data_IF_565367158250
#
_entry.id   IF_565367158250
#
_cell.length_a   1.000
_cell.length_b   1.000
_cell.length_c   1.000
_cell.angle_alpha   90.00
_cell.angle_beta   90.00
_cell.angle_gamma   90.00
#
_symmetry.space_group_name_H-M   'P 1'
#
loop_
_entity.id
_entity.type
_entity.pdbx_description
1 polymer ?
#
# COMPACT_ATOMS: atom_id res chain seq x y z
N UNK A 1 9.25 -14.79 -17.01
CA UNK A 1 8.87 -14.06 -18.08
C UNK A 1 6.94 -14.26 -17.85
N UNK A 2 6.44 -15.37 -17.33
CA UNK A 2 5.03 -15.01 -17.27
C UNK A 2 4.69 -14.19 -15.71
N UNK A 3 5.16 -14.41 -15.03
CA UNK A 3 4.47 -14.13 -13.90
C UNK A 3 3.92 -12.61 -13.51
N UNK A 4 4.85 -11.59 -14.08
CA UNK A 4 4.81 -10.17 -14.85
C UNK A 4 3.01 -9.92 -15.50
N UNK A 5 2.84 -10.99 -16.39
CA UNK A 5 1.27 -10.86 -17.05
C UNK A 5 0.47 -11.49 -15.49
N UNK A 6 0.57 -12.77 -15.12
CA UNK A 6 -0.32 -13.25 -13.85
C UNK A 6 -0.46 -11.78 -12.84
N UNK A 7 0.69 -11.17 -12.35
CA UNK A 7 0.10 -9.93 -11.78
C UNK A 7 -0.92 -8.97 -11.74
N UNK A 8 -0.25 -8.48 -13.39
CA UNK A 8 -1.34 -7.50 -13.92
C UNK A 8 -2.32 -8.00 -14.05
N UNK A 9 -2.85 -9.51 -14.39
CA UNK A 9 -4.29 -9.77 -14.23
C UNK A 9 -5.00 -10.01 -12.54
N UNK A 10 -4.07 -10.66 -12.09
CA UNK A 10 -4.77 -10.96 -10.89
C UNK A 10 -5.12 -9.16 -10.11
N UNK A 11 -4.29 -8.36 -10.39
CA UNK A 11 -4.47 -7.26 -9.93
C UNK A 11 -5.35 -6.31 -10.07
N UNK A 12 -5.86 -6.37 -11.36
CA UNK A 12 -6.53 -6.14 -12.59
C UNK A 12 -8.13 -6.56 -12.13
N UNK A 13 -7.97 -7.61 -12.02
CA UNK A 13 -9.41 -8.28 -11.22
C UNK A 13 -9.40 -8.00 -9.96
N UNK A 14 -8.51 -7.48 -8.93
CA UNK A 14 -8.93 -7.21 -7.84
C UNK A 14 -9.68 -6.08 -7.37
N UNK A 15 -9.29 -5.18 -8.46
CA UNK A 15 -9.31 -4.00 -8.66
C UNK A 15 -10.63 -3.88 -9.34
N UNK A 16 -11.32 -4.96 -9.74
CA UNK A 16 -12.73 -4.77 -10.67
C UNK A 16 -13.84 -5.59 -10.15
N UNK A 17 -13.16 -6.31 -9.60
CA UNK A 17 -14.16 -6.95 -8.58
C UNK A 17 -14.35 -6.35 -6.68
N UNK A 18 -13.49 -5.89 -6.37
CA UNK A 18 -12.87 -5.26 -5.30
C UNK A 18 -14.11 -4.12 -4.85
N UNK A 19 -14.11 -2.74 -6.29
CA UNK A 19 -14.48 -2.01 -6.59
C UNK A 19 -16.32 -2.00 -6.29
N UNK A 20 -16.82 -3.51 -6.90
CA UNK A 20 -18.00 -3.72 -6.51
C UNK A 20 -18.80 -4.42 -5.00
N UNK A 21 -17.61 -5.22 -4.65
CA UNK A 21 -17.89 -5.87 -3.50
C UNK A 21 -17.20 -4.78 -1.96
N UNK A 22 -16.85 -3.56 -2.30
CA UNK A 22 -15.90 -2.61 -1.36
C UNK A 22 -17.77 -1.47 -1.02
N UNK A 23 -17.91 -1.30 -1.61
CA UNK A 23 -19.42 -0.06 -2.16
C UNK A 23 -19.77 -0.42 -0.73
N UNK A 24 -20.51 -2.06 -0.54
CA UNK A 24 -21.50 -1.84 0.95
C UNK A 24 -20.56 -1.84 2.41
N UNK A 25 -19.33 -2.01 2.27
CA UNK A 25 -18.53 -2.25 3.65
C UNK A 25 -17.04 -0.92 3.88
N UNK A 26 -16.95 -0.56 4.95
CA UNK A 26 -16.39 0.50 5.56
C UNK A 26 -14.85 -0.14 5.06
N UNK A 27 -13.85 0.87 4.55
CA UNK A 27 -12.50 0.08 3.84
C UNK A 27 -11.98 0.12 5.39
N UNK A 28 -11.92 0.39 6.65
CA UNK A 28 -11.23 -0.36 7.81
C UNK A 28 -11.67 -1.81 7.95
N UNK A 29 -12.81 -2.44 7.93
CA UNK A 29 -13.41 -3.27 7.65
C UNK A 29 -12.82 -4.72 6.55
N UNK A 30 -12.95 -3.67 5.24
CA UNK A 30 -12.56 -4.29 4.19
C UNK A 30 -11.06 -4.73 4.14
N UNK A 31 -10.10 -3.71 4.95
CA UNK A 31 -8.79 -4.06 5.00
C UNK A 31 -8.41 -5.30 5.70
N UNK A 32 -9.68 -5.17 7.17
CA UNK A 32 -9.15 -6.42 8.17
C UNK A 32 -9.40 -7.54 7.26
N UNK A 33 -10.58 -7.88 6.28
CA UNK A 33 -10.74 -9.24 5.52
C UNK A 33 -9.87 -9.46 4.49
N UNK A 34 -9.12 -8.54 4.10
CA UNK A 34 -8.13 -8.58 2.76
C UNK A 34 -7.28 -9.17 3.79
N UNK A 35 -6.61 -8.27 4.75
CA UNK A 35 -5.50 -8.88 5.29
C UNK A 35 -5.27 -10.43 5.77
N UNK A 36 -6.60 -10.95 6.77
CA UNK A 36 -7.14 -12.10 7.05
C UNK A 36 -6.76 -13.15 6.13
N UNK A 37 -7.89 -12.98 4.79
CA UNK A 37 -7.82 -13.73 3.61
C UNK A 37 -6.05 -13.98 2.95
N UNK A 38 -5.76 -13.11 2.94
CA UNK A 38 -4.35 -13.15 2.42
C UNK A 38 -2.93 -13.57 3.58
N UNK A 39 -3.30 -13.50 4.84
CA UNK A 39 -2.63 -14.95 5.73
C UNK A 39 -2.81 -15.93 5.60
N UNK A 40 -4.16 -15.93 5.56
CA UNK A 40 -4.68 -17.64 5.75
C UNK A 40 -4.27 -18.38 3.63
N UNK A 41 -4.61 -17.51 3.15
CA UNK A 41 -3.54 -18.08 2.06
C UNK A 41 -2.21 -18.26 2.10
N UNK A 42 -1.42 -17.06 2.38
CA UNK A 42 -0.04 -17.40 2.30
C UNK A 42 0.23 -18.34 3.50
N UNK A 43 -0.56 -18.90 4.03
CA UNK A 43 -0.18 -20.08 5.34
C UNK A 43 -0.42 -21.43 5.04
N UNK A 44 -1.76 -21.09 3.95
CA UNK A 44 -2.68 -22.84 3.13
C UNK A 44 -1.28 -23.36 1.74
N UNK A 45 -0.63 -22.07 1.16
CA UNK A 45 0.50 -22.33 0.15
C UNK A 45 1.36 -22.69 0.53
N UNK A 46 1.99 -21.65 1.97
CA UNK A 46 3.46 -22.09 2.55
C UNK A 46 3.11 -23.91 3.12
N UNK A 47 2.32 -24.09 3.69
CA UNK A 47 2.16 -25.38 4.14
C UNK A 47 2.20 -26.36 3.25
N UNK A 48 1.21 -26.56 2.01
CA UNK A 48 1.50 -27.04 1.02
C UNK A 48 2.74 -27.45 -0.02
N UNK A 49 3.45 -26.16 0.16
CA UNK A 49 4.58 -26.28 -0.68
C UNK A 49 5.99 -26.67 0.40
N UNK A 50 5.90 -26.84 1.70
CA UNK A 50 6.66 -26.97 2.65
C UNK A 50 7.48 -25.97 3.04
N UNK A 51 7.07 -24.12 2.02
CA UNK A 51 7.92 -23.51 2.54
C UNK A 51 7.86 -22.84 3.66
N UNK A 52 6.87 -22.93 4.90
CA UNK A 52 7.24 -22.67 6.02
C UNK A 52 8.94 -22.53 7.00
N UNK A 53 9.02 -21.14 7.15
CA UNK A 53 10.04 -21.69 7.47
C UNK A 53 9.86 -20.89 8.94
N UNK A 54 9.78 -21.34 10.10
CA UNK A 54 9.86 -20.83 11.98
C UNK A 54 10.84 -20.48 12.05
N UNK A 55 12.49 -21.08 11.71
CA UNK A 55 13.85 -20.82 11.90
C UNK A 55 14.36 -19.58 12.39
N UNK A 56 13.69 -18.69 13.27
CA UNK A 56 13.97 -17.24 12.61
C UNK A 56 14.76 -16.83 14.39
N UNK A 57 15.69 -16.20 13.69
CA UNK A 57 16.45 -16.04 15.49
C UNK A 57 15.28 -14.65 16.21
N UNK A 58 15.59 -14.11 17.42
CA UNK A 58 14.68 -13.72 18.22
C UNK A 58 14.53 -12.22 17.45
N UNK A 59 16.22 -11.48 17.05
CA UNK A 59 15.72 -10.19 15.82
C UNK A 59 14.92 -10.46 14.90
N UNK A 60 14.82 -11.90 14.05
CA UNK A 60 14.20 -11.99 13.05
C UNK A 60 12.23 -11.85 12.81
N UNK A 61 12.16 -12.58 14.50
CA UNK A 61 10.63 -12.32 14.81
C UNK A 61 10.18 -10.92 15.29
N UNK A 62 11.05 -10.02 15.47
CA UNK A 62 11.15 -8.66 15.90
C UNK A 62 10.40 -7.84 14.74
N UNK A 63 11.22 -7.98 13.85
CA UNK A 63 10.92 -7.63 12.52
C UNK A 63 9.82 -8.14 12.01
N UNK A 64 9.37 -9.50 11.62
CA UNK A 64 8.35 -9.78 11.76
C UNK A 64 6.69 -8.48 13.09
N UNK A 65 6.98 -9.02 13.80
CA UNK A 65 6.26 -8.39 14.76
C UNK A 65 6.15 -7.15 14.06
N UNK A 66 7.19 -6.18 14.02
CA UNK A 66 7.32 -4.91 13.35
C UNK A 66 6.72 -4.40 12.07
N UNK A 67 6.93 -5.45 11.50
CA UNK A 67 6.25 -4.86 9.85
C UNK A 67 4.83 -5.05 9.87
N UNK A 68 4.41 -6.16 10.57
CA UNK A 68 3.09 -6.64 11.07
C UNK A 68 2.10 -5.46 11.77
N UNK A 69 2.67 -5.33 13.15
CA UNK A 69 1.96 -3.99 14.21
C UNK A 69 1.62 -2.92 13.37
N UNK A 70 3.58 -2.46 12.95
CA UNK A 70 3.38 -0.61 12.95
C UNK A 70 3.14 -0.48 11.98
N UNK A 71 3.89 -1.28 10.21
CA UNK A 71 4.20 -0.89 9.16
C UNK A 71 2.54 -1.50 8.27
N UNK A 72 2.02 -2.00 8.96
CA UNK A 72 0.40 -2.94 8.00
C UNK A 72 -0.77 -2.15 8.91
N UNK A 73 -0.62 -3.12 10.25
CA UNK A 73 -1.79 -3.00 11.50
C UNK A 73 -2.22 -1.21 11.58
N UNK A 74 -1.06 -1.06 12.25
CA UNK A 74 -1.03 0.62 12.99
C UNK A 74 -1.25 1.55 11.82
N UNK A 75 -0.51 1.66 10.52
CA UNK A 75 -0.33 2.06 9.10
C UNK A 75 -1.85 2.40 9.04
N UNK A 76 -2.28 1.06 8.45
CA UNK A 76 -3.57 1.20 7.87
C UNK A 76 -5.07 1.43 8.84
N UNK A 77 -4.90 1.31 10.34
CA UNK A 77 -6.19 2.25 11.20
C UNK A 77 -5.73 3.45 11.44
N UNK A 78 -4.74 4.11 11.38
CA UNK A 78 -4.55 5.32 11.00
C UNK A 78 -4.81 6.70 9.98
N UNK A 79 -4.56 5.42 9.17
CA UNK A 79 -4.74 6.22 7.65
C UNK A 79 -6.58 6.37 7.73
N UNK A 80 -7.40 5.25 8.01
CA UNK A 80 -8.65 5.25 8.16
C UNK A 80 -9.07 6.12 9.09
N UNK A 81 -8.47 6.53 10.23
CA UNK A 81 -8.82 7.05 11.32
C UNK A 81 -8.53 8.83 11.03
N UNK A 82 -7.38 9.15 10.32
CA UNK A 82 -6.95 10.03 9.25
C UNK A 82 -8.14 10.68 8.38
N UNK A 83 -8.47 10.16 7.59
CA UNK A 83 -9.64 9.95 6.42
C UNK A 83 -11.02 10.53 7.35
N UNK A 84 -11.29 10.00 8.06
CA UNK A 84 -12.78 10.12 9.39
C UNK A 84 -12.38 11.75 9.50
N UNK A 85 -10.96 12.37 9.95
CA UNK A 85 -10.78 13.48 10.51
C UNK A 85 -10.68 14.52 9.80
N UNK A 86 -9.94 14.23 8.57
CA UNK A 86 -9.75 15.00 7.51
C UNK A 86 -10.57 15.04 6.20
N UNK A 87 -11.11 14.12 5.76
CA UNK A 87 -12.10 13.94 4.87
C UNK A 87 -11.21 13.40 3.63
N UNK A 88 -11.82 12.44 2.67
CA UNK A 88 -11.61 12.10 1.46
C UNK A 88 -10.45 13.05 0.53
N UNK A 89 -11.20 13.77 0.62
CA UNK A 89 -10.07 14.71 -0.46
C UNK A 89 -8.46 15.70 0.48
N UNK A 90 -8.76 15.75 1.50
CA UNK A 90 -7.64 15.97 2.23
C UNK A 90 -6.83 14.67 2.08
N UNK A 91 -7.41 13.62 2.73
CA UNK A 91 -6.38 12.66 2.38
C UNK A 91 -5.55 11.20 1.28
N UNK A 92 -6.77 12.08 0.38
CA UNK A 92 -5.99 11.70 -0.98
C UNK A 92 -4.83 12.75 -1.23
N UNK A 93 -4.92 13.94 -1.23
CA UNK A 93 -3.97 14.71 -1.72
C UNK A 93 -2.71 14.24 -0.50
N UNK A 94 -2.85 14.10 0.80
CA UNK A 94 -1.47 13.63 1.42
C UNK A 94 -0.84 11.72 0.45
N UNK A 95 -2.51 11.77 0.33
CA UNK A 95 -1.88 9.84 -0.29
C UNK A 95 -0.76 10.18 -1.79
N UNK A 96 -1.09 11.25 -2.48
CA UNK A 96 -0.44 11.58 -3.69
C UNK A 96 1.10 12.33 -3.44
N UNK A 97 1.21 12.12 -2.51
CA UNK A 97 2.32 12.67 -1.53
C UNK A 97 3.43 11.40 -0.70
N UNK A 98 3.09 9.98 -0.80
CA UNK A 98 3.67 8.87 -0.74
C UNK A 98 4.94 8.78 -1.19
N UNK A 99 4.68 9.04 -2.50
CA UNK A 99 6.39 8.30 -3.41
C UNK A 99 7.20 9.31 -3.00
N UNK A 100 7.25 10.75 -2.27
CA UNK A 100 7.80 11.48 -2.02
C UNK A 100 8.41 11.24 -0.19
N UNK A 101 7.55 10.51 0.42
CA UNK A 101 7.71 10.67 1.91
C UNK A 101 8.92 9.62 1.46
N UNK A 102 8.68 8.14 0.80
CA UNK A 102 9.09 6.74 0.63
C UNK A 102 10.57 6.98 0.23
N UNK A 103 10.59 8.06 -0.97
CA UNK A 103 12.27 8.91 -1.13
C UNK A 103 12.52 9.45 -0.13
N UNK A 104 12.35 10.68 0.92
CA UNK A 104 12.86 10.91 1.94
C UNK A 104 13.09 9.77 2.95
N UNK A 105 12.37 9.10 3.18
CA UNK A 105 12.75 7.73 4.13
C UNK A 105 14.01 7.09 3.62
N UNK A 106 13.92 6.67 2.47
CA UNK A 106 14.90 6.17 2.17
C UNK A 106 16.20 6.39 2.32
N UNK A 107 16.21 7.71 1.61
CA UNK A 107 17.30 8.72 2.17
C UNK A 107 18.07 8.67 3.40
N UNK A 108 17.12 8.94 4.03
CA UNK A 108 16.78 9.03 5.81
C UNK A 108 17.87 8.02 6.28
N UNK A 109 16.82 6.97 5.79
CA UNK A 109 16.66 5.34 6.73
C UNK A 109 18.59 5.03 6.29
N UNK A 110 18.06 4.68 5.09
CA UNK A 110 19.08 3.98 4.15
C UNK A 110 20.58 4.38 3.82
N UNK A 111 20.62 5.82 3.98
CA UNK A 111 21.57 6.63 3.17
C UNK A 111 21.59 6.72 1.61
N UNK A 112 20.89 5.49 0.54
CA UNK A 112 20.82 6.52 -0.49
C UNK A 112 20.86 7.64 -1.03
N UNK A 113 21.61 7.61 -1.82
CA UNK A 113 21.85 8.67 -2.55
C UNK A 113 21.40 8.64 -3.97
N UNK A 114 20.66 9.38 -4.56
CA UNK A 114 19.51 9.03 -5.70
C UNK A 114 20.10 9.50 -6.95
N UNK A 115 20.27 8.69 -7.76
CA UNK A 115 21.01 9.32 -9.21
C UNK A 115 20.52 10.52 -10.27
N UNK A 116 20.89 11.10 -10.75
CA UNK A 116 19.73 12.21 -11.46
C UNK A 116 18.82 11.63 -12.34
N UNK A 117 18.63 10.57 -12.81
CA UNK A 117 17.82 9.82 -13.50
C UNK A 117 16.72 9.48 -12.31
N UNK A 118 16.49 8.99 -11.05
CA UNK A 118 16.02 8.74 -10.24
C UNK A 118 15.50 9.66 -9.99
N UNK A 119 15.84 11.08 -9.85
CA UNK A 119 15.75 12.26 -9.56
C UNK A 119 14.51 13.12 -10.53
N UNK A 120 14.92 12.73 -11.90
CA UNK A 120 13.99 12.70 -12.42
C UNK A 120 12.63 12.14 -12.91
N UNK A 121 12.86 10.80 -12.89
CA UNK A 121 11.78 10.01 -12.22
C UNK A 121 11.32 10.59 -11.53
N UNK A 122 11.46 10.58 -9.94
CA UNK A 122 10.36 11.20 -8.89
C UNK A 122 9.79 12.34 -9.34
N UNK A 123 10.19 13.03 -9.78
CA UNK A 123 9.21 14.48 -10.28
C UNK A 123 8.44 14.20 -11.51
N UNK A 124 8.56 13.56 -12.32
CA UNK A 124 7.23 13.12 -12.91
C UNK A 124 6.57 12.74 -11.99
N UNK A 125 6.79 11.40 -11.36
CA UNK A 125 5.42 11.05 -10.55
C UNK A 125 4.96 11.86 -9.39
N UNK A 126 5.51 13.29 -8.92
CA UNK A 126 5.38 13.94 -8.11
C UNK A 126 4.26 14.94 -9.31
N UNK A 127 4.49 15.33 -10.25
CA UNK A 127 3.97 16.23 -10.54
C UNK A 127 2.69 15.48 -11.90
N UNK A 128 2.84 14.19 -11.95
CA UNK A 128 1.41 13.57 -12.16
C UNK A 128 0.37 13.39 -11.22
N UNK A 129 0.84 13.25 -10.05
CA UNK A 129 0.13 12.99 -9.16
C UNK A 129 -0.47 14.65 -8.81
N UNK A 130 0.32 15.39 -8.21
CA UNK A 130 -0.28 17.22 -8.73
C UNK A 130 -1.16 17.24 -9.53
N UNK A 131 -1.01 16.79 -10.84
CA UNK A 131 -1.86 17.18 -11.77
C UNK A 131 -3.13 16.27 -11.44
N UNK A 132 -3.44 15.40 -11.17
CA UNK A 132 -4.70 14.25 -11.12
C UNK A 132 -5.52 14.60 -10.06
N UNK A 133 -4.52 15.38 -8.74
CA UNK A 133 -4.84 16.11 -7.50
C UNK A 133 -5.61 16.98 -7.88
N UNK A 134 -5.27 18.01 -8.60
CA UNK A 134 -5.76 19.12 -9.21
C UNK A 134 -6.68 18.94 -10.49
N UNK A 135 -7.03 17.84 -11.29
CA UNK A 135 -8.24 17.68 -11.77
C UNK A 135 -9.29 17.01 -11.49
N UNK A 136 -9.37 16.64 -9.60
CA UNK A 136 -10.24 16.10 -9.29
C UNK A 136 -11.24 17.35 -8.52
N UNK A 137 -10.41 18.38 -8.60
CA UNK A 137 -10.92 19.59 -7.52
C UNK A 137 -12.14 20.41 -8.82
N UNK A 138 -11.61 19.91 -10.33
CA UNK A 138 -11.92 21.06 -11.23
C UNK A 138 -13.71 20.16 -11.55
N UNK A 139 -13.82 19.30 -11.51
CA UNK A 139 -15.23 18.21 -11.60
C UNK A 139 -15.83 18.44 -9.75
N UNK A 140 -16.53 19.23 -9.35
CA UNK A 140 -17.33 18.86 -8.11
C UNK A 140 -18.31 17.68 -8.74
N UNK A 141 -18.68 16.97 -7.76
CA UNK A 141 -19.53 15.98 -8.36
C UNK A 141 -21.00 16.39 -8.17
N UNK A 142 -21.57 16.22 -9.27
CA UNK A 142 -22.92 16.51 -9.87
C UNK A 142 -24.36 15.65 -9.07
#
# INVERSE_FOLDING_TARGET
>A
MGWRWGAAVSYTCYILFGSKVLEEVEGEVATFYVMGAASVSFLLVGAAGGRLNFGWSEGGWSWVAITGLVSTAFAATAFFKGLKLVGPSKASIMSAMEPAASVAAAWVAFGEALSAWQWLGAAFILAASAWVARSRKAYPEA
#
